data_IF_883949182166
#
_entry.id   IF_883949182166
#
_cell.length_a   1.000
_cell.length_b   1.000
_cell.length_c   1.000
_cell.angle_alpha   90.00
_cell.angle_beta   90.00
_cell.angle_gamma   90.00
#
_symmetry.space_group_name_H-M   'P 1'
#
loop_
_entity.id
_entity.type
_entity.pdbx_description
1 polymer ?
#
# COMPACT_ATOMS: atom_id res chain seq x y z
N UNK A 1 22.38 7.30 -4.77
CA UNK A 1 21.00 7.94 -5.21
C UNK A 1 20.56 9.11 -4.96
N UNK A 2 20.16 10.22 -5.78
CA UNK A 2 20.44 11.46 -5.38
C UNK A 2 18.82 11.34 -4.42
N UNK A 3 18.92 12.55 -3.18
CA UNK A 3 17.87 12.45 -2.69
C UNK A 3 16.90 14.00 -2.95
N UNK A 4 15.76 13.58 -2.85
CA UNK A 4 14.36 14.58 -3.46
C UNK A 4 13.95 14.72 -2.25
N UNK A 5 14.06 16.37 -2.14
CA UNK A 5 13.00 17.08 -0.95
C UNK A 5 12.22 17.53 -1.26
N UNK A 6 10.98 17.10 -0.81
CA UNK A 6 9.38 18.11 -1.17
C UNK A 6 9.34 19.10 -0.78
N UNK A 7 9.51 20.33 -2.19
CA UNK A 7 9.34 21.70 -1.88
C UNK A 7 7.77 22.59 -1.41
N UNK A 8 7.14 21.73 -1.52
CA UNK A 8 5.42 22.46 -1.60
C UNK A 8 5.15 21.98 0.10
N UNK A 9 5.17 23.25 0.47
CA UNK A 9 5.21 23.52 2.26
C UNK A 9 3.50 22.53 2.59
N UNK A 10 3.11 22.87 1.35
CA UNK A 10 1.32 21.79 1.48
C UNK A 10 1.38 21.10 1.39
N UNK A 11 2.62 20.09 0.80
CA UNK A 11 2.38 18.68 0.73
C UNK A 11 3.16 17.79 1.83
N UNK A 12 1.56 16.35 2.63
CA UNK A 12 1.92 16.04 3.25
C UNK A 12 2.03 14.54 2.62
N UNK A 13 3.14 13.52 3.51
CA UNK A 13 3.29 12.04 3.05
C UNK A 13 3.41 11.12 3.57
N UNK A 14 3.00 10.12 4.28
CA UNK A 14 3.55 8.87 4.89
C UNK A 14 4.33 8.08 4.35
N UNK A 15 5.43 7.37 4.69
CA UNK A 15 5.53 5.87 3.93
C UNK A 15 4.61 4.65 4.20
N UNK A 16 4.21 5.00 5.05
CA UNK A 16 2.63 4.07 5.23
C UNK A 16 1.68 4.34 4.25
N UNK A 17 1.20 5.09 3.80
CA UNK A 17 0.86 5.28 2.77
C UNK A 17 0.97 5.16 1.04
N UNK A 18 2.54 4.77 0.96
CA UNK A 18 3.03 4.59 -0.46
C UNK A 18 2.95 3.00 -0.42
N UNK A 19 2.64 2.52 -1.42
CA UNK A 19 2.56 1.41 -2.23
C UNK A 19 3.51 1.10 -3.37
N UNK A 20 4.46 0.53 -3.29
CA UNK A 20 5.10 0.32 -4.88
C UNK A 20 5.10 -1.00 -5.32
N UNK A 21 4.74 -1.47 -6.09
CA UNK A 21 4.12 -2.43 -6.56
C UNK A 21 5.64 -3.77 -7.48
N UNK A 22 6.82 -2.47 -7.47
CA UNK A 22 7.62 -3.07 -8.69
C UNK A 22 7.10 -2.81 -9.95
N UNK A 23 6.41 -2.19 -10.59
CA UNK A 23 5.34 -1.44 -11.42
C UNK A 23 5.02 -0.29 -11.38
N UNK A 24 4.26 0.15 -10.29
CA UNK A 24 3.77 1.76 -10.33
C UNK A 24 3.68 1.87 -8.88
N UNK A 25 3.01 2.81 -8.41
CA UNK A 25 2.37 3.52 -7.07
C UNK A 25 1.38 3.78 -6.71
N UNK A 26 0.51 3.04 -5.55
CA UNK A 26 -0.39 3.40 -5.40
C UNK A 26 0.11 4.25 -3.81
N UNK A 27 -0.73 5.64 -4.18
CA UNK A 27 -0.38 6.74 -2.62
C UNK A 27 -2.11 6.73 -2.05
N UNK A 28 -1.95 6.03 -0.77
CA UNK A 28 -3.10 6.73 0.30
C UNK A 28 -3.16 8.12 -0.01
N UNK A 29 -4.80 8.51 0.11
CA UNK A 29 -4.98 9.84 0.70
C UNK A 29 -5.82 9.59 2.01
N UNK A 30 -4.71 9.98 2.84
CA UNK A 30 -5.35 9.83 4.38
C UNK A 30 -5.66 10.85 5.30
N UNK A 31 -5.33 10.77 6.61
CA UNK A 31 -4.99 11.98 7.14
C UNK A 31 -3.41 12.38 7.21
N UNK A 32 -2.51 11.66 6.85
CA UNK A 32 -1.22 12.02 7.35
C UNK A 32 -0.85 12.42 5.32
N UNK A 33 -1.51 11.54 4.43
CA UNK A 33 -0.93 12.01 3.07
C UNK A 33 -2.22 12.76 2.28
N UNK A 34 -1.93 13.73 1.58
CA UNK A 34 -2.69 14.25 0.62
C UNK A 34 -2.49 14.17 -0.87
N UNK A 35 -3.14 15.04 -1.76
CA UNK A 35 -3.16 14.55 -3.04
C UNK A 35 -1.54 15.92 -3.08
N UNK A 36 -1.37 16.73 -2.52
CA UNK A 36 0.04 17.34 -3.32
C UNK A 36 1.62 16.36 -2.48
N UNK A 37 1.11 15.28 -1.65
CA UNK A 37 2.03 14.53 -1.20
C UNK A 37 2.30 13.67 -2.53
N UNK A 38 1.07 13.06 -3.05
CA UNK A 38 0.93 11.91 -3.84
C UNK A 38 1.51 12.62 -5.25
N UNK A 39 1.48 13.41 -5.62
CA UNK A 39 1.85 14.38 -6.79
C UNK A 39 3.30 14.34 -6.68
N UNK A 40 4.06 14.66 -5.33
CA UNK A 40 5.62 14.75 -4.90
C UNK A 40 5.96 13.11 -5.62
N UNK A 41 5.30 12.07 -5.19
CA UNK A 41 5.69 11.05 -5.40
C UNK A 41 5.66 11.00 -6.62
N UNK A 42 4.66 10.89 -7.60
CA UNK A 42 4.93 10.89 -9.05
C UNK A 42 5.95 11.85 -9.70
N UNK A 43 5.93 12.78 -9.21
CA UNK A 43 7.34 13.96 -9.65
C UNK A 43 8.68 13.17 -9.78
N UNK A 44 8.93 12.74 -8.44
CA UNK A 44 10.10 11.88 -7.69
C UNK A 44 10.29 10.53 -8.43
N UNK A 45 9.66 9.99 -9.27
CA UNK A 45 9.22 8.50 -9.82
C UNK A 45 8.48 8.81 -11.26
N UNK A 46 8.41 9.52 -12.34
CA UNK A 46 7.84 9.64 -13.57
C UNK A 46 8.29 8.45 -14.44
N UNK A 47 8.74 7.87 -14.32
CA UNK A 47 8.77 6.06 -14.93
C UNK A 47 7.64 5.79 -14.64
N UNK A 48 7.56 5.70 -13.12
CA UNK A 48 6.30 4.49 -12.56
C UNK A 48 4.78 5.39 -12.74
N UNK A 49 3.76 4.59 -13.03
CA UNK A 49 2.08 5.55 -12.72
C UNK A 49 2.30 5.61 -11.81
N UNK A 50 1.26 6.51 -11.00
CA UNK A 50 1.29 6.95 -9.35
C UNK A 50 -0.22 6.86 -9.71
N UNK A 51 -1.11 6.41 -8.48
CA UNK A 51 -2.41 6.35 -8.78
C UNK A 51 -2.89 6.84 -6.74
N UNK A 52 -3.42 7.94 -6.98
CA UNK A 52 -4.09 7.93 -5.38
C UNK A 52 -5.17 7.05 -4.99
N UNK A 53 -5.23 6.80 -3.78
CA UNK A 53 -6.30 5.40 -3.45
C UNK A 53 -6.99 6.58 -2.23
N UNK A 54 -7.84 6.94 -1.91
CA UNK A 54 -8.82 7.46 -0.72
C UNK A 54 -8.95 5.95 0.17
N UNK A 55 -8.09 6.30 1.48
CA UNK A 55 -8.28 5.64 2.25
C UNK A 55 -9.80 5.48 3.46
N UNK A 56 -10.33 4.88 3.83
CA UNK A 56 -11.49 5.65 4.74
C UNK A 56 -11.31 5.56 6.07
N UNK A 57 -10.58 4.96 6.66
CA UNK A 57 -10.09 5.42 8.45
C UNK A 57 -8.73 6.37 8.53
N UNK A 58 -8.57 6.71 9.92
CA UNK A 58 -7.53 6.95 10.40
C UNK A 58 -6.28 5.72 10.48
N UNK A 59 -6.15 5.03 9.50
CA UNK A 59 -5.22 4.18 9.51
C UNK A 59 -4.44 4.70 7.96
N UNK A 60 -3.18 4.40 7.40
CA UNK A 60 -2.48 4.20 6.38
C UNK A 60 -2.65 3.03 5.28
N UNK A 61 -2.69 3.54 4.15
CA UNK A 61 -2.61 2.35 3.10
C UNK A 61 -2.35 1.00 3.30
N UNK A 62 -0.84 0.96 4.10
CA UNK A 62 -0.31 -0.26 4.50
C UNK A 62 -0.87 -0.94 5.32
N UNK A 63 -1.69 -0.23 6.24
CA UNK A 63 -2.45 -1.44 7.29
C UNK A 63 -3.25 -2.14 6.29
N UNK A 64 -4.20 -1.96 5.14
CA UNK A 64 -4.98 -2.81 4.49
C UNK A 64 -4.43 -3.78 3.91
N UNK A 65 -3.36 -3.33 3.03
CA UNK A 65 -3.09 -4.04 1.72
C UNK A 65 -1.29 -3.34 1.34
N UNK A 66 -0.22 -4.83 1.12
CA UNK A 66 0.93 -4.63 1.11
C UNK A 66 1.00 -5.43 -0.28
N UNK A 67 2.66 -5.73 -0.29
CA UNK A 67 3.02 -6.21 -1.73
C UNK A 67 3.14 -8.03 -0.71
N UNK A 68 3.15 -9.01 -1.16
CA UNK A 68 2.90 -10.14 -0.25
C UNK A 68 4.10 -11.22 -1.66
N UNK A 69 4.40 -10.58 -2.84
CA UNK A 69 5.77 -11.19 -3.57
C UNK A 69 5.12 -10.30 -5.01
N UNK A 70 6.44 -10.83 -6.14
CA UNK A 70 5.96 -10.42 -7.17
C UNK A 70 4.33 -10.64 -7.99
N UNK A 71 3.82 -9.39 -8.19
CA UNK A 71 2.48 -9.51 -8.83
C UNK A 71 1.20 -9.68 -7.84
N UNK A 72 1.35 -9.76 -6.67
CA UNK A 72 0.42 -10.48 -5.91
C UNK A 72 0.52 -9.36 -4.37
N UNK A 73 -0.69 -9.03 -4.03
CA UNK A 73 -1.29 -8.22 -3.06
C UNK A 73 -1.66 -9.15 -1.86
N UNK A 74 -1.49 -9.07 -0.33
CA UNK A 74 -1.79 -9.24 0.75
C UNK A 74 -3.12 -8.25 0.91
N UNK A 75 -4.13 -8.84 1.50
CA UNK A 75 -4.99 -7.73 1.90
C UNK A 75 -6.02 -8.44 3.15
N UNK A 76 -6.21 -8.00 3.74
CA UNK A 76 -7.35 -7.97 4.93
C UNK A 76 -8.73 -8.82 4.52
N UNK A 77 -9.43 -9.79 5.57
CA UNK A 77 -10.91 -9.92 4.60
C UNK A 77 -12.47 -8.87 4.86
N UNK A 78 -11.64 -7.88 5.85
CA UNK A 78 -12.76 -6.50 6.66
C UNK A 78 -12.83 -5.76 5.48
N UNK A 79 -14.01 -5.58 5.78
CA UNK A 79 -15.16 -4.81 4.69
C UNK A 79 -14.18 -3.21 4.10
N UNK A 80 -13.48 -2.58 4.94
CA UNK A 80 -12.63 -1.45 4.43
C UNK A 80 -11.30 -2.11 3.79
N UNK A 81 -10.54 -3.26 4.26
CA UNK A 81 -9.48 -3.47 3.51
C UNK A 81 -10.17 -4.08 1.84
N UNK A 82 -11.12 -4.80 2.18
CA UNK A 82 -12.17 -4.75 0.52
C UNK A 82 -12.33 -3.96 -0.06
N UNK A 83 -12.64 -2.84 0.73
CA UNK A 83 -13.64 -1.25 0.46
C UNK A 83 -12.03 -0.76 -0.88
N UNK A 84 -10.85 -1.02 -0.51
CA UNK A 84 -9.35 -0.37 -0.94
C UNK A 84 -9.30 -1.04 -1.88
N UNK A 85 -9.03 -2.57 -2.06
CA UNK A 85 -8.74 -3.13 -2.60
C UNK A 85 -9.50 -3.03 -4.03
N UNK A 86 -10.79 -2.80 -4.22
CA UNK A 86 -11.87 -2.50 -4.58
C UNK A 86 -11.84 -1.10 -5.66
N UNK A 87 -11.07 -0.66 -4.95
CA UNK A 87 -10.20 0.93 -5.42
C UNK A 87 -9.62 0.70 -6.15
N UNK A 88 -8.33 0.38 -5.66
CA UNK A 88 -7.27 -0.03 -6.18
C UNK A 88 -7.63 -1.00 -7.80
N UNK A 89 -8.16 -2.16 -8.02
CA UNK A 89 -8.56 -2.90 -9.06
C UNK A 89 -9.26 -2.28 -10.40
N UNK A 90 -9.81 -1.09 -9.42
CA UNK A 90 -10.59 0.06 -10.80
C UNK A 90 -9.45 0.66 -11.50
N UNK A 91 -8.01 1.28 -10.58
CA UNK A 91 -7.41 2.26 -10.78
C UNK A 91 -5.98 1.86 -11.51
N UNK A 92 -6.01 0.55 -11.18
CA UNK A 92 -4.41 -0.21 -11.89
C UNK A 92 -4.03 -0.19 -12.73
N UNK A 93 -3.19 -0.35 -13.32
CA UNK A 93 -2.62 0.28 -14.56
C UNK A 93 -2.34 -1.32 -15.09
N UNK A 94 -2.01 -2.25 -14.00
CA UNK A 94 -1.61 -3.71 -14.28
C UNK A 94 -2.56 -5.13 -13.08
N UNK A 95 -2.59 -6.00 -13.62
CA UNK A 95 -3.41 -6.79 -13.21
C UNK A 95 -2.47 -7.26 -11.97
N UNK A 96 -3.14 -7.69 -10.74
CA UNK A 96 -2.58 -8.11 -9.58
C UNK A 96 -3.46 -9.57 -9.15
N UNK A 97 -2.64 -10.32 -8.62
CA UNK A 97 -3.20 -11.54 -7.71
C UNK A 97 -3.49 -10.82 -6.41
N UNK A 98 -4.28 -11.89 -5.47
CA UNK A 98 -4.94 -10.95 -4.21
C UNK A 98 -4.89 -12.57 -3.50
N UNK A 99 -3.93 -12.13 -2.58
CA UNK A 99 -4.40 -13.10 -1.18
C UNK A 99 -4.97 -12.81 -0.11
N UNK A 100 -5.94 -13.16 0.13
CA UNK A 100 -6.96 -12.58 1.14
C UNK A 100 -6.62 -13.27 2.45
N UNK A 101 -6.45 -12.60 3.44
CA UNK A 101 -6.16 -13.33 4.88
C UNK A 101 -7.52 -12.66 5.87
N UNK A 102 -7.52 -13.64 6.39
CA UNK A 102 -8.16 -13.83 7.63
C UNK A 102 -8.37 -12.52 8.85
N UNK A 103 -7.49 -11.97 8.62
CA UNK A 103 -6.91 -11.30 10.10
C UNK A 103 -6.76 -9.88 8.84
N UNK A 104 -7.25 -8.76 9.63
CA UNK A 104 -6.86 -7.27 8.69
C UNK A 104 -5.46 -6.69 8.92
N UNK A 105 -4.96 -7.32 10.27
CA UNK A 105 -3.25 -6.92 10.97
C UNK A 105 -2.35 -7.91 10.42
N UNK A 106 -3.02 -8.69 9.73
CA UNK A 106 -1.95 -10.07 9.10
C UNK A 106 -1.30 -9.36 7.50
N UNK A 107 -2.35 -8.64 7.02
CA UNK A 107 -1.97 -7.93 5.66
C UNK A 107 -0.97 -7.30 5.63
N UNK A 108 -0.12 -6.51 6.70
CA UNK A 108 1.11 -5.83 6.72
C UNK A 108 2.12 -7.07 6.43
N UNK A 109 3.24 -7.27 5.18
CA UNK A 109 3.67 -8.06 5.22
C UNK A 109 4.89 -6.99 4.73
N UNK A 110 6.33 -8.09 4.64
CA UNK A 110 7.43 -7.70 3.94
C UNK A 110 7.50 -8.30 2.94
N UNK A 111 7.47 -8.62 1.65
CA UNK A 111 8.28 -9.39 1.05
C UNK A 111 10.05 -9.27 0.57
N UNK A 112 11.02 -10.14 0.89
CA UNK A 112 12.26 -9.61 0.65
C UNK A 112 12.77 -10.99 -0.41
N UNK A 113 13.56 -10.22 -1.38
CA UNK A 113 13.73 -11.28 -2.23
C UNK A 113 13.51 -13.21 -1.75
N UNK A 114 11.85 -13.48 -2.29
CA UNK A 114 11.79 -14.63 -1.82
C UNK A 114 11.49 -15.08 -0.48
N UNK A 115 11.42 -14.23 0.58
CA UNK A 115 11.11 -14.29 2.15
C UNK A 115 9.87 -13.72 2.15
N UNK A 116 9.63 -13.88 2.55
CA UNK A 116 7.95 -13.10 3.59
C UNK A 116 8.25 -12.80 5.13
N UNK A 117 8.11 -12.11 5.68
CA UNK A 117 8.02 -11.81 6.86
C UNK A 117 6.62 -11.29 7.25
N UNK A 118 5.98 -11.80 7.86
CA UNK A 118 4.72 -11.60 8.34
C UNK A 118 4.65 -11.55 10.55
N UNK A 119 3.51 -11.41 10.44
CA UNK A 119 3.19 -11.28 12.31
C UNK A 119 3.32 -12.79 12.67
N UNK A 120 3.55 -12.91 14.21
CA UNK A 120 3.89 -14.21 15.03
C UNK A 120 2.35 -14.87 15.08
N UNK A 121 1.96 -16.33 15.55
CA UNK A 121 1.22 -16.66 15.24
C UNK A 121 0.33 -16.68 16.98
N UNK A 122 0.97 -15.44 17.52
CA UNK A 122 0.05 -14.78 18.56
C UNK A 122 -0.60 -13.81 18.34
N UNK A 123 0.40 -13.29 17.29
CA UNK A 123 -0.24 -11.40 16.75
C UNK A 123 -1.73 -12.21 16.18
N UNK A 124 -1.26 -13.07 15.01
CA UNK A 124 -2.40 -13.31 13.93
C UNK A 124 -2.57 -14.72 13.68
N UNK A 125 -2.95 -15.53 15.10
CA UNK A 125 -3.13 -16.92 14.68
C UNK A 125 -4.38 -17.67 13.57
N UNK A 126 -4.89 -16.90 13.02
CA UNK A 126 -5.73 -17.64 12.02
C UNK A 126 -4.85 -17.33 10.59
N UNK A 127 -4.02 -16.31 10.54
CA UNK A 127 -3.26 -16.14 9.08
C UNK A 127 -1.86 -16.25 9.26
N UNK A 128 -1.16 -17.24 10.29
CA UNK A 128 0.22 -17.55 10.21
C UNK A 128 0.51 -19.12 9.49
N UNK A 129 -1.02 -19.72 9.65
CA UNK A 129 -0.86 -21.28 8.61
C UNK A 129 -0.60 -21.13 7.40
#
# INVERSE_FOLDING_TARGET
>A
MPIIEMSDENARLDGGDVLFTGREFFVGISYWTNEAGARAVAAAFPEYPCTPIKVPEQKHLKSYITMGGPDLLCVGVGKESQEVLKRMEREATFSYQTLTLPEDEAANVLFLNGTLVHRTPEETPLSFK
#
